data_IF_872302451771
#
_entry.id   IF_872302451771
#
_cell.length_a   1.000
_cell.length_b   1.000
_cell.length_c   1.000
_cell.angle_alpha   90.00
_cell.angle_beta   90.00
_cell.angle_gamma   90.00
#
_symmetry.space_group_name_H-M   'P 1'
#
loop_
_entity.id
_entity.type
_entity.pdbx_description
1 polymer ?
#
# COMPACT_ATOMS: atom_id res chain seq x y z
N UNK A 1 42.75 17.90 -7.40
CA UNK A 1 41.27 17.92 -8.20
C UNK A 1 40.41 17.50 -7.81
N UNK A 2 39.24 18.61 -7.41
CA UNK A 2 37.90 17.75 -7.41
C UNK A 2 37.10 17.75 -8.70
N UNK A 3 36.76 16.71 -8.83
CA UNK A 3 35.72 16.04 -10.21
C UNK A 3 34.84 16.29 -9.88
N UNK A 4 34.15 17.20 -10.53
CA UNK A 4 32.74 17.55 -10.60
C UNK A 4 32.12 16.49 -11.11
N UNK A 5 31.68 15.59 -10.32
CA UNK A 5 30.39 14.17 -10.63
C UNK A 5 29.60 14.95 -11.26
N UNK A 6 29.33 14.76 -12.71
CA UNK A 6 28.40 15.26 -13.63
C UNK A 6 26.94 14.30 -13.16
N UNK A 7 25.88 14.95 -12.70
CA UNK A 7 25.04 13.68 -12.77
C UNK A 7 23.36 14.77 -13.54
N UNK A 8 22.98 13.16 -14.24
CA UNK A 8 22.11 13.75 -15.39
C UNK A 8 20.89 13.04 -15.25
N UNK A 9 19.77 13.43 -14.98
CA UNK A 9 18.49 12.31 -14.83
C UNK A 9 17.91 12.27 -16.27
N UNK A 10 16.63 11.50 -16.25
CA UNK A 10 15.65 11.37 -17.38
C UNK A 10 13.93 11.64 -16.43
N UNK A 11 13.96 12.18 -17.74
CA UNK A 11 12.14 12.47 -16.89
C UNK A 11 11.49 11.52 -17.36
N UNK A 12 10.38 11.07 -16.28
CA UNK A 12 9.65 10.25 -16.30
C UNK A 12 8.05 10.17 -16.68
N UNK A 13 7.76 12.00 -16.03
CA UNK A 13 6.60 12.45 -16.54
C UNK A 13 6.59 13.28 -16.86
N UNK A 14 5.62 14.34 -17.74
CA UNK A 14 5.88 15.52 -18.23
C UNK A 14 5.91 16.82 -16.85
N UNK A 15 6.81 17.80 -16.94
CA UNK A 15 6.70 18.63 -15.59
C UNK A 15 6.37 19.98 -16.32
N UNK A 16 5.14 20.98 -15.62
CA UNK A 16 4.89 22.01 -16.53
C UNK A 16 5.29 23.13 -14.97
N UNK A 17 6.12 24.11 -14.78
CA UNK A 17 5.99 24.86 -13.66
C UNK A 17 4.74 26.12 -13.73
N UNK A 18 4.34 26.02 -14.71
CA UNK A 18 2.76 26.78 -14.49
C UNK A 18 1.86 25.73 -13.38
N UNK A 19 2.09 24.97 -13.74
CA UNK A 19 0.91 24.04 -13.27
C UNK A 19 0.97 23.52 -11.63
N UNK A 20 2.71 23.28 -10.87
CA UNK A 20 2.92 22.85 -10.12
C UNK A 20 2.92 24.28 -9.35
N UNK A 21 2.48 24.16 -7.97
CA UNK A 21 1.56 25.36 -6.83
C UNK A 21 2.91 24.67 -5.36
N UNK A 22 3.65 24.21 -5.40
CA UNK A 22 5.08 24.03 -4.50
C UNK A 22 6.24 24.30 -5.08
N UNK A 23 6.81 24.83 -6.40
CA UNK A 23 7.12 25.67 -6.58
C UNK A 23 7.55 26.75 -6.08
N UNK A 24 8.87 27.63 -5.43
CA UNK A 24 8.38 28.96 -5.02
C UNK A 24 8.86 30.01 -6.28
N UNK A 25 8.71 29.83 -7.09
CA UNK A 25 8.94 31.01 -8.40
C UNK A 25 8.73 29.97 -9.53
N UNK A 26 7.46 30.55 -10.51
CA UNK A 26 7.09 29.79 -11.54
C UNK A 26 8.23 29.35 -12.41
N UNK A 27 8.29 31.41 -13.22
CA UNK A 27 9.62 31.51 -13.82
C UNK A 27 10.88 31.06 -13.87
N UNK A 28 11.46 30.09 -12.66
CA UNK A 28 12.70 29.74 -12.60
C UNK A 28 12.30 28.33 -12.73
N UNK A 29 11.40 27.75 -12.98
CA UNK A 29 10.99 26.07 -13.24
C UNK A 29 11.71 25.79 -14.28
N UNK A 30 12.18 24.79 -14.53
CA UNK A 30 12.26 24.52 -16.22
C UNK A 30 11.43 23.45 -16.20
N UNK A 31 10.46 23.63 -17.05
CA UNK A 31 9.56 22.54 -17.93
C UNK A 31 10.15 21.39 -18.88
N UNK A 32 9.84 20.07 -18.45
CA UNK A 32 10.11 19.00 -19.28
C UNK A 32 9.34 18.06 -19.49
N UNK A 33 9.58 17.37 -20.89
CA UNK A 33 8.50 16.28 -21.22
C UNK A 33 8.88 15.16 -20.90
N UNK A 34 8.28 14.12 -20.96
CA UNK A 34 8.39 12.45 -20.51
C UNK A 34 9.51 12.01 -21.80
N UNK A 35 10.50 12.12 -21.51
CA UNK A 35 11.71 11.09 -22.25
C UNK A 35 13.23 12.09 -22.30
N UNK A 36 12.61 13.32 -21.91
CA UNK A 36 13.95 14.42 -21.74
C UNK A 36 15.16 13.95 -20.79
N UNK A 37 16.91 14.40 -21.12
CA UNK A 37 17.67 14.54 -20.11
C UNK A 37 18.02 15.46 -19.95
N UNK A 38 18.35 15.82 -18.69
CA UNK A 38 18.48 16.76 -18.07
C UNK A 38 19.92 16.89 -17.36
N UNK A 39 20.96 17.56 -17.37
CA UNK A 39 21.89 17.92 -17.04
C UNK A 39 21.63 18.29 -15.04
N UNK A 40 22.17 17.55 -14.11
CA UNK A 40 21.83 17.89 -12.83
C UNK A 40 22.64 19.33 -12.15
N UNK A 41 22.75 20.49 -11.91
CA UNK A 41 24.16 21.57 -11.60
C UNK A 41 23.66 21.81 -10.14
N UNK A 42 22.41 21.63 -9.58
CA UNK A 42 22.80 21.87 -7.65
C UNK A 42 21.71 20.91 -7.32
N UNK A 43 22.14 20.23 -6.47
CA UNK A 43 21.38 19.36 -5.09
C UNK A 43 21.13 19.54 -3.75
N UNK A 44 21.90 21.00 -3.68
CA UNK A 44 21.75 21.21 -2.11
C UNK A 44 20.51 21.34 -1.07
N UNK A 45 19.36 21.73 -2.59
CA UNK A 45 18.06 22.11 -1.95
C UNK A 45 17.32 20.45 -1.79
N UNK A 46 16.74 20.32 -0.73
CA UNK A 46 16.19 18.50 -0.64
C UNK A 46 14.61 18.38 -1.85
N UNK A 47 13.98 19.76 -2.32
CA UNK A 47 12.86 19.77 -2.56
C UNK A 47 12.89 20.40 -4.65
N UNK A 48 13.88 20.82 -4.11
CA UNK A 48 14.06 21.50 -6.07
C UNK A 48 15.66 21.87 -6.40
N UNK A 49 15.62 20.72 -7.20
CA UNK A 49 17.15 20.58 -7.32
C UNK A 49 17.38 21.49 -9.46
N UNK A 50 18.58 22.34 -9.21
CA UNK A 50 18.78 22.84 -10.64
C UNK A 50 19.49 22.35 -11.81
N UNK A 51 18.70 22.39 -12.74
CA UNK A 51 18.90 21.41 -13.91
C UNK A 51 18.66 22.19 -14.88
N UNK A 52 19.31 21.49 -16.19
CA UNK A 52 19.11 21.89 -17.93
C UNK A 52 19.26 21.08 -18.41
N UNK A 53 18.52 20.90 -19.92
CA UNK A 53 18.58 20.45 -21.37
C UNK A 53 20.04 20.61 -21.58
N UNK A 54 20.15 18.75 -22.01
CA UNK A 54 21.94 18.70 -22.52
C UNK A 54 21.62 18.89 -23.55
N UNK A 55 20.66 19.89 -24.74
CA UNK A 55 20.93 20.24 -25.92
C UNK A 55 21.29 21.68 -25.96
N UNK A 56 21.44 21.91 -24.60
CA UNK A 56 21.57 23.70 -24.38
C UNK A 56 20.61 24.06 -23.33
N UNK A 57 20.38 25.45 -22.71
CA UNK A 57 19.92 26.76 -22.22
C UNK A 57 20.69 26.58 -20.88
N UNK A 58 20.09 27.60 -20.26
CA UNK A 58 19.89 28.01 -18.98
C UNK A 58 19.65 26.99 -18.05
N UNK A 59 19.83 27.17 -16.94
CA UNK A 59 19.82 25.99 -15.70
C UNK A 59 18.29 26.59 -14.75
N UNK A 60 17.13 25.80 -14.73
CA UNK A 60 15.47 26.19 -13.85
C UNK A 60 15.74 24.73 -12.82
N UNK A 61 14.84 24.96 -12.09
CA UNK A 61 14.50 24.56 -10.76
C UNK A 61 13.27 23.25 -11.56
N UNK A 62 14.03 21.81 -10.98
CA UNK A 62 12.79 20.96 -10.94
C UNK A 62 12.79 20.37 -9.86
N UNK A 63 11.65 19.39 -9.99
CA UNK A 63 11.24 18.85 -8.46
C UNK A 63 12.63 17.88 -8.53
N UNK A 64 13.08 18.03 -6.70
CA UNK A 64 14.24 17.01 -6.72
C UNK A 64 13.69 15.42 -7.08
N UNK A 65 14.84 14.77 -6.92
CA UNK A 65 14.66 12.78 -7.19
C UNK A 65 13.94 12.52 -6.05
N UNK A 66 13.82 13.58 -4.94
CA UNK A 66 13.54 12.95 -3.18
C UNK A 66 11.78 13.43 -3.48
N UNK A 67 11.76 14.60 -4.00
CA UNK A 67 10.30 15.06 -4.32
C UNK A 67 9.53 14.10 -5.57
N UNK A 68 9.71 13.51 -6.13
CA UNK A 68 9.69 12.64 -7.27
C UNK A 68 9.51 11.16 -6.98
N UNK A 69 10.13 10.70 -5.94
CA UNK A 69 10.18 9.23 -5.42
C UNK A 69 9.41 8.76 -3.76
N UNK A 70 7.91 9.60 -4.48
CA UNK A 70 6.98 9.82 -3.02
C UNK A 70 5.38 10.33 -3.17
N UNK A 71 5.57 10.61 -4.56
CA UNK A 71 5.08 10.47 -6.30
C UNK A 71 4.82 9.38 -6.75
N UNK A 72 5.62 8.74 -6.88
CA UNK A 72 5.48 6.91 -7.78
C UNK A 72 6.03 5.92 -7.22
N UNK A 73 6.15 4.65 -6.44
CA UNK A 73 6.09 3.55 -6.03
C UNK A 73 6.58 2.01 -6.50
N UNK A 74 7.15 1.86 -5.97
CA UNK A 74 7.73 -0.08 -5.44
C UNK A 74 8.53 -0.36 -6.80
N UNK A 75 8.35 -2.24 -6.83
CA UNK A 75 8.79 -3.12 -6.02
C UNK A 75 9.95 -4.19 -7.08
N UNK A 76 10.51 -5.56 -7.32
CA UNK A 76 9.67 -6.76 -8.14
C UNK A 76 9.24 -7.97 -7.26
N UNK A 77 8.79 -8.58 -8.03
CA UNK A 77 7.77 -9.60 -7.45
C UNK A 77 7.80 -11.13 -7.18
N UNK A 78 7.27 -11.34 -5.96
CA UNK A 78 6.40 -12.28 -6.05
C UNK A 78 5.49 -11.96 -4.73
N UNK A 79 4.70 -12.69 -4.64
CA UNK A 79 3.24 -12.48 -4.16
C UNK A 79 2.80 -13.74 -3.29
N UNK A 80 3.04 -13.56 -2.19
CA UNK A 80 2.63 -14.73 -1.25
C UNK A 80 1.72 -14.61 -0.21
N UNK A 81 0.59 -15.22 0.26
CA UNK A 81 -0.16 -14.99 1.39
C UNK A 81 0.86 -15.52 3.23
N UNK A 82 1.28 -14.59 3.80
CA UNK A 82 1.64 -15.22 5.02
C UNK A 82 0.99 -16.38 5.67
N UNK A 83 0.90 -17.91 6.04
CA UNK A 83 0.22 -18.58 6.76
C UNK A 83 -0.33 -18.04 8.15
N UNK A 84 -1.74 -18.02 8.34
CA UNK A 84 -1.78 -17.88 9.74
C UNK A 84 -1.93 -18.50 10.92
N UNK A 85 -1.12 -18.57 11.68
CA UNK A 85 -1.26 -19.38 12.84
C UNK A 85 -2.04 -19.83 13.65
N UNK A 86 -2.54 -21.14 13.74
CA UNK A 86 -3.72 -21.60 14.82
C UNK A 86 -3.63 -22.54 15.57
N UNK A 87 -4.24 -22.66 16.56
CA UNK A 87 -4.05 -23.71 17.32
C UNK A 87 -4.95 -24.83 17.36
N UNK A 88 -5.72 -24.42 16.16
CA UNK A 88 -6.43 -26.26 15.34
C UNK A 88 -5.82 -27.42 15.11
N UNK A 89 -6.51 -28.57 15.13
CA UNK A 89 -5.78 -29.35 14.80
C UNK A 89 -6.39 -29.80 13.35
N UNK A 90 -4.50 -29.94 12.40
CA UNK A 90 -4.70 -30.40 11.07
C UNK A 90 -5.96 -31.02 10.86
N UNK A 91 -6.79 -30.98 9.65
CA UNK A 91 -7.91 -31.87 8.50
C UNK A 91 -6.40 -32.66 7.55
N UNK A 92 -7.27 -33.87 7.21
CA UNK A 92 -6.17 -34.35 6.26
C UNK A 92 -6.22 -33.46 4.76
N UNK A 93 -7.05 -32.88 4.34
CA UNK A 93 -6.78 -31.51 3.60
C UNK A 93 -6.20 -30.21 3.66
N UNK A 94 -5.62 -30.12 5.11
CA UNK A 94 -4.92 -28.82 5.30
C UNK A 94 -3.57 -29.26 4.48
N UNK A 95 -3.14 -29.79 4.40
CA UNK A 95 -1.56 -30.67 3.64
C UNK A 95 -1.54 -30.65 2.60
N UNK A 96 -2.13 -30.20 1.87
CA UNK A 96 -2.06 -30.05 0.75
C UNK A 96 -1.86 -28.52 -0.29
N UNK A 97 -2.79 -27.32 0.64
CA UNK A 97 -2.77 -26.34 0.91
C UNK A 97 -2.27 -25.03 1.31
N UNK A 98 -1.44 -25.58 2.74
CA UNK A 98 -0.46 -25.00 3.40
C UNK A 98 -0.95 -23.02 3.93
N UNK A 99 -2.19 -22.91 4.09
CA UNK A 99 -3.17 -21.75 4.71
C UNK A 99 -2.49 -21.55 5.99
N UNK A 100 -2.44 -22.61 6.67
CA UNK A 100 -1.99 -22.03 8.00
C UNK A 100 -1.01 -23.29 9.12
N UNK A 101 -0.44 -22.22 9.52
CA UNK A 101 0.79 -22.82 10.81
C UNK A 101 0.08 -23.31 11.89
N UNK A 102 0.31 -24.66 12.13
CA UNK A 102 -0.32 -25.03 12.99
C UNK A 102 0.63 -25.64 14.40
N UNK A 103 -0.17 -24.63 15.29
CA UNK A 103 0.59 -24.86 16.84
C UNK A 103 -0.36 -25.38 17.93
N UNK A 104 0.77 -25.06 19.04
CA UNK A 104 -0.51 -25.63 20.23
C UNK A 104 -0.57 -24.56 21.17
N UNK A 105 -2.30 -24.58 21.53
CA UNK A 105 -2.85 -23.13 21.99
C UNK A 105 -1.89 -22.88 23.46
N UNK A 106 -0.96 -23.89 24.14
CA UNK A 106 -0.37 -23.46 25.11
C UNK A 106 1.28 -22.49 24.41
N UNK A 107 1.39 -22.92 23.18
CA UNK A 107 2.28 -21.96 22.57
C UNK A 107 2.09 -20.52 22.48
N UNK A 108 0.82 -20.94 21.49
CA UNK A 108 0.36 -19.67 20.71
C UNK A 108 0.31 -18.65 22.05
N UNK A 109 -0.53 -19.18 22.84
CA UNK A 109 -0.67 -18.13 24.49
C UNK A 109 0.82 -17.66 25.05
N UNK A 110 1.43 -18.08 25.18
CA UNK A 110 2.59 -17.65 25.62
C UNK A 110 3.82 -16.85 24.34
N UNK A 111 3.29 -17.10 23.24
CA UNK A 111 3.72 -15.80 21.87
C UNK A 111 2.96 -15.11 21.80
N UNK A 112 2.20 -15.47 22.22
CA UNK A 112 0.92 -13.83 21.96
C UNK A 112 1.33 -12.74 23.23
N UNK A 113 1.66 -13.67 24.33
CA UNK A 113 1.85 -12.66 25.52
C UNK A 113 3.32 -12.05 25.52
N UNK A 114 4.12 -12.62 24.82
CA UNK A 114 5.05 -12.13 24.58
C UNK A 114 5.45 -10.94 23.13
N UNK A 115 3.90 -10.98 22.39
CA UNK A 115 4.40 -10.10 21.56
C UNK A 115 4.72 -10.31 20.24
N UNK A 116 4.35 -11.39 19.98
CA UNK A 116 4.88 -12.09 18.11
C UNK A 116 3.75 -12.43 17.32
N UNK A 117 2.65 -11.75 17.64
CA UNK A 117 1.27 -11.64 17.24
C UNK A 117 0.74 -9.91 16.55
N UNK A 118 0.73 -9.94 15.17
CA UNK A 118 0.45 -8.51 14.94
C UNK A 118 -1.29 -8.64 15.56
N UNK A 119 -2.06 -9.29 15.40
CA UNK A 119 -3.31 -9.63 16.01
C UNK A 119 -3.83 -10.75 15.82
N UNK A 120 -4.60 -11.60 16.67
CA UNK A 120 -4.93 -12.33 17.01
C UNK A 120 -6.26 -12.99 18.02
N UNK A 121 -6.95 -13.90 17.44
CA UNK A 121 -8.38 -13.63 17.81
C UNK A 121 -8.47 -15.45 18.21
N UNK A 122 -9.84 -15.73 18.91
CA UNK A 122 -10.39 -16.91 18.80
C UNK A 122 -11.85 -17.21 18.11
N UNK A 123 -11.62 -18.40 17.77
CA UNK A 123 -13.16 -18.66 17.23
C UNK A 123 -13.27 -19.98 17.10
N UNK A 124 -14.60 -20.85 17.25
CA UNK A 124 -14.69 -22.26 17.44
C UNK A 124 -13.66 -23.28 18.60
N UNK A 125 -13.85 -21.96 19.31
CA UNK A 125 -12.42 -22.61 20.69
C UNK A 125 -11.24 -22.99 20.88
N UNK A 126 -10.80 -22.24 19.34
CA UNK A 126 -9.33 -22.30 18.68
C UNK A 126 -8.92 -20.61 18.64
N UNK A 127 -7.58 -20.36 19.10
CA UNK A 127 -6.83 -19.88 18.49
C UNK A 127 -6.43 -19.52 17.20
N UNK A 128 -6.11 -17.92 16.59
CA UNK A 128 -5.94 -17.83 15.16
C UNK A 128 -5.35 -16.59 15.49
N UNK A 129 -4.23 -16.38 14.25
CA UNK A 129 -3.39 -15.01 14.68
C UNK A 129 -2.29 -14.85 13.37
N UNK A 130 -2.13 -13.90 13.21
CA UNK A 130 -0.52 -13.56 12.28
C UNK A 130 0.45 -12.99 13.14
N UNK A 131 1.28 -14.13 12.83
CA UNK A 131 2.96 -13.72 13.01
C UNK A 131 3.42 -13.54 12.65
N UNK A 132 4.45 -12.50 13.80
CA UNK A 132 5.09 -11.09 12.76
C UNK A 132 6.19 -11.68 12.39
N UNK A 133 6.68 -12.82 12.80
CA UNK A 133 7.87 -13.70 11.75
C UNK A 133 7.78 -14.36 10.69
N UNK A 134 6.39 -14.58 10.31
CA UNK A 134 5.96 -15.01 9.21
C UNK A 134 5.66 -14.26 8.29
N UNK A 135 5.18 -12.40 8.46
CA UNK A 135 5.36 -11.34 7.62
C UNK A 135 6.68 -11.34 7.56
N UNK A 136 7.66 -11.09 8.27
CA UNK A 136 9.35 -11.16 7.98
C UNK A 136 9.38 -12.51 6.98
N UNK A 137 9.11 -13.36 7.02
CA UNK A 137 9.43 -14.64 6.21
C UNK A 137 9.01 -14.61 4.76
N UNK A 138 8.45 -13.83 4.53
CA UNK A 138 7.27 -13.21 3.12
C UNK A 138 8.31 -12.10 2.43
N UNK A 139 8.75 -10.87 3.70
CA UNK A 139 9.18 -10.22 3.08
C UNK A 139 10.90 -9.94 2.50
N UNK A 140 11.63 -10.78 3.23
CA UNK A 140 12.55 -11.00 3.28
C UNK A 140 13.11 -12.07 1.93
N UNK A 141 11.96 -12.73 1.61
CA UNK A 141 12.31 -13.50 0.68
C UNK A 141 12.21 -12.71 -0.79
N UNK A 142 11.74 -11.28 -0.33
CA UNK A 142 11.10 -10.28 -1.58
C UNK A 142 9.95 -10.47 -2.24
N UNK A 143 9.22 -10.86 -1.33
CA UNK A 143 7.55 -10.94 -1.80
C UNK A 143 6.59 -9.90 -1.06
N UNK A 144 5.39 -9.94 -1.83
CA UNK A 144 4.60 -8.87 -1.25
C UNK A 144 2.92 -10.06 -0.18
N UNK A 145 3.95 -9.42 0.97
CA UNK A 145 2.89 -10.20 1.78
C UNK A 145 1.49 -9.48 1.65
N UNK A 146 0.64 -10.10 1.79
CA UNK A 146 -1.10 -9.23 1.90
C UNK A 146 -1.85 -9.92 2.76
N UNK A 147 -1.82 -8.84 3.59
CA UNK A 147 -2.38 -8.86 5.07
C UNK A 147 -4.04 -8.45 5.06
N UNK A 148 -4.81 -9.84 5.01
CA UNK A 148 -6.24 -9.37 5.61
C UNK A 148 -6.62 -8.80 6.61
N UNK A 149 -6.19 -7.82 7.79
CA UNK A 149 -6.47 -7.62 8.74
C UNK A 149 -7.17 -6.10 9.38
N UNK A 150 -7.23 -6.42 10.92
CA UNK A 150 -8.00 -5.15 11.22
C UNK A 150 -7.70 -3.82 11.35
N UNK A 151 -8.45 -2.41 10.92
CA UNK A 151 -7.76 -1.17 11.09
C UNK A 151 -6.68 -1.12 12.15
N UNK A 152 -6.70 -1.86 13.79
CA UNK A 152 -6.28 -1.70 14.56
C UNK A 152 -4.86 -2.10 14.30
N UNK A 153 -4.89 -3.29 13.63
CA UNK A 153 -3.19 -3.12 13.16
C UNK A 153 -1.95 -2.11 12.69
N UNK A 154 -2.75 -1.41 11.70
CA UNK A 154 -2.14 -0.46 11.06
C UNK A 154 -0.95 0.22 12.15
N UNK A 155 -1.52 0.41 13.35
CA UNK A 155 -0.67 1.01 14.86
C UNK A 155 0.58 0.48 15.09
N UNK A 156 0.44 -0.95 15.06
CA UNK A 156 2.22 -1.65 14.70
C UNK A 156 2.26 -1.88 13.29
N UNK A 157 2.07 -1.67 12.30
CA UNK A 157 2.59 -2.06 10.83
C UNK A 157 2.86 -0.78 10.10
N UNK A 158 2.78 0.19 10.65
CA UNK A 158 3.34 1.73 10.17
C UNK A 158 4.61 1.95 10.64
N UNK A 159 5.69 0.98 10.38
CA UNK A 159 6.99 1.37 10.96
C UNK A 159 7.66 1.62 9.18
N UNK A 160 9.18 1.54 9.63
CA UNK A 160 10.06 1.59 8.90
C UNK A 160 9.91 0.21 8.22
N UNK A 161 10.33 -1.00 9.27
CA UNK A 161 10.12 -2.25 8.87
C UNK A 161 9.25 -2.94 8.10
N UNK A 162 8.20 -2.63 7.71
CA UNK A 162 6.84 -3.17 7.56
C UNK A 162 6.19 -2.36 5.97
N UNK A 163 6.86 -1.22 6.31
CA UNK A 163 6.04 -0.70 4.85
C UNK A 163 4.66 -0.73 4.20
N UNK A 164 4.20 -0.28 5.21
CA UNK A 164 2.41 -1.18 4.35
C UNK A 164 1.96 -0.04 3.60
N UNK A 165 1.90 -0.78 2.44
CA UNK A 165 0.58 -0.18 1.59
C UNK A 165 -1.68 -0.27 1.55
N UNK A 166 -1.82 0.59 1.97
CA UNK A 166 -3.32 0.01 3.21
C UNK A 166 -4.43 0.90 1.92
N UNK A 167 -4.75 -0.09 1.58
CA UNK A 167 -5.79 -0.25 0.15
C UNK A 167 -7.03 -0.38 1.53
N UNK A 168 -7.93 0.75 1.63
CA UNK A 168 -9.38 0.43 2.27
C UNK A 168 -10.32 0.53 1.25
N UNK A 169 -10.87 -0.97 1.01
CA UNK A 169 -12.33 -1.50 0.46
C UNK A 169 -13.48 -0.45 1.11
N UNK A 170 -13.64 0.65 0.35
CA UNK A 170 -14.83 1.38 1.10
C UNK A 170 -15.85 1.02 0.86
N UNK A 171 -17.38 0.25 1.70
CA UNK A 171 -18.74 0.17 1.12
C UNK A 171 -18.91 1.00 -0.05
N UNK A 172 -20.11 0.89 -0.81
CA UNK A 172 -20.83 2.05 -1.71
C UNK A 172 -22.32 2.33 -0.93
N UNK A 173 -22.35 3.41 -1.36
CA UNK A 173 -23.72 3.75 -0.79
C UNK A 173 -25.06 2.47 -0.60
N UNK A 174 -25.85 2.84 0.35
CA UNK A 174 -27.10 1.65 0.87
C UNK A 174 -27.68 1.22 -0.27
N UNK A 175 -27.92 2.23 -0.65
CA UNK A 175 -28.96 1.30 -1.76
C UNK A 175 -28.00 0.75 -3.13
N UNK A 176 -27.11 1.07 -3.61
CA UNK A 176 -25.90 0.28 -4.24
C UNK A 176 -25.80 -0.66 -3.82
N UNK A 177 -25.56 -1.26 -2.69
CA UNK A 177 -24.90 -2.72 -1.70
C UNK A 177 -25.68 -3.35 -1.61
N UNK A 178 -26.90 -3.02 -1.37
CA UNK A 178 -28.63 -3.48 -1.59
C UNK A 178 -29.07 -4.15 -2.94
N UNK A 179 -28.95 -3.47 -4.14
CA UNK A 179 -28.67 -3.89 -5.12
C UNK A 179 -27.75 -5.06 -6.12
N UNK A 180 -26.36 -4.89 -5.67
CA UNK A 180 -25.59 -5.72 -5.64
C UNK A 180 -25.62 -6.87 -4.87
N UNK A 181 -26.38 -7.04 -3.52
CA UNK A 181 -26.75 -8.19 -3.05
C UNK A 181 -27.61 -8.92 -3.76
N UNK A 182 -28.23 -8.09 -3.70
CA UNK A 182 -29.49 -9.47 -4.79
C UNK A 182 -29.23 -9.48 -6.37
N UNK A 183 -28.18 -9.01 -6.82
CA UNK A 183 -28.17 -9.54 -8.20
C UNK A 183 -26.63 -10.47 -7.89
N UNK A 184 -25.90 -10.25 -6.81
CA UNK A 184 -25.17 -11.89 -6.27
C UNK A 184 -26.39 -12.86 -5.62
N UNK A 185 -27.22 -12.58 -5.15
CA UNK A 185 -28.04 -13.49 -4.68
C UNK A 185 -28.62 -14.53 -6.01
N UNK A 186 -29.08 -13.83 -7.03
CA UNK A 186 -29.17 -14.28 -8.15
C UNK A 186 -28.58 -15.12 -9.26
N UNK A 187 -27.04 -14.54 -9.07
CA UNK A 187 -26.20 -15.25 -9.39
C UNK A 187 -25.51 -16.45 -8.84
N UNK A 188 -26.10 -16.60 -7.61
CA UNK A 188 -25.57 -17.61 -6.40
C UNK A 188 -24.50 -17.24 -6.05
N UNK A 189 -23.77 -16.35 -6.67
CA UNK A 189 -22.44 -15.75 -5.41
C UNK A 189 -21.92 -15.57 -4.40
N UNK A 190 -23.42 -14.89 -3.77
CA UNK A 190 -23.64 -14.69 -2.34
C UNK A 190 -24.97 -15.13 -1.88
N UNK A 191 -25.23 -14.37 -0.43
CA UNK A 191 -25.78 -15.40 0.37
C UNK A 191 -26.80 -13.58 0.85
N UNK A 192 -28.04 -13.94 1.06
CA UNK A 192 -29.40 -12.74 1.09
C UNK A 192 -29.03 -12.32 2.52
N UNK A 193 -28.52 -10.73 2.37
CA UNK A 193 -28.38 -10.05 3.93
C UNK A 193 -29.28 -9.17 3.78
N UNK A 194 -29.58 -9.03 5.21
CA UNK A 194 -30.79 -8.13 5.38
C UNK A 194 -30.59 -6.87 5.56
N UNK A 195 -31.39 -6.11 5.48
CA UNK A 195 -31.05 -4.01 5.22
C UNK A 195 -30.52 -3.92 6.47
N UNK A 196 -30.61 -4.53 7.62
CA UNK A 196 -29.92 -4.06 8.98
C UNK A 196 -28.65 -4.24 9.00
N UNK A 197 -28.24 -5.54 8.05
CA UNK A 197 -26.80 -6.13 8.15
C UNK A 197 -26.33 -5.31 6.85
N UNK A 198 -26.50 -4.81 5.82
CA UNK A 198 -26.17 -4.04 5.18
C UNK A 198 -26.03 -2.47 5.21
N UNK A 199 -26.77 -1.88 6.04
CA UNK A 199 -26.83 -0.90 6.49
C UNK A 199 -25.31 -0.37 7.75
N UNK A 200 -25.08 -1.62 8.35
CA UNK A 200 -24.30 -1.92 9.73
C UNK A 200 -23.08 -1.94 8.81
N UNK A 201 -22.66 -2.41 7.62
CA UNK A 201 -21.34 -2.29 6.73
C UNK A 201 -21.09 -1.30 6.30
N UNK A 202 -22.12 -0.98 5.74
CA UNK A 202 -22.03 1.05 4.90
C UNK A 202 -21.15 2.17 6.39
N UNK A 203 -22.24 2.11 7.78
CA UNK A 203 -22.02 2.67 8.78
C UNK A 203 -20.53 2.44 9.25
N UNK A 204 -20.03 1.18 9.66
CA UNK A 204 -19.10 0.24 9.42
C UNK A 204 -17.27 0.92 8.72
N UNK A 205 -17.88 1.05 7.34
CA UNK A 205 -16.71 1.57 6.19
C UNK A 205 -17.01 3.30 6.65
N UNK A 206 -18.38 3.39 7.26
CA UNK A 206 -18.06 4.88 7.17
C UNK A 206 -16.97 5.35 8.55
N UNK A 207 -17.42 4.92 9.62
CA UNK A 207 -16.53 5.00 10.54
C UNK A 207 -14.56 4.40 10.42
N UNK A 208 -14.91 3.44 9.59
CA UNK A 208 -13.49 3.06 9.33
C UNK A 208 -12.57 4.36 8.36
N UNK A 209 -13.39 4.64 7.71
CA UNK A 209 -12.64 5.84 7.06
C UNK A 209 -12.80 7.01 7.25
N UNK A 210 -13.49 7.27 9.02
CA UNK A 210 -13.17 8.44 10.03
C UNK A 210 -11.98 8.26 10.83
N UNK A 211 -11.97 7.23 11.09
CA UNK A 211 -11.03 7.25 12.14
C UNK A 211 -9.43 7.12 11.60
N UNK A 212 -9.73 5.88 10.66
CA UNK A 212 -8.45 5.63 10.09
C UNK A 212 -7.88 6.50 8.76
N UNK A 213 -8.77 6.77 7.87
CA UNK A 213 -8.76 7.49 6.59
C UNK A 213 -7.03 8.09 6.35
N UNK A 214 -6.46 8.50 7.40
CA UNK A 214 -5.19 9.43 7.05
C UNK A 214 -4.19 8.09 7.03
N UNK A 215 -4.22 6.73 7.82
CA UNK A 215 -3.70 5.61 6.95
C UNK A 215 -3.34 5.23 5.96
N UNK A 216 -4.73 5.41 5.13
CA UNK A 216 -4.82 4.90 3.52
C UNK A 216 -3.78 5.47 2.43
N UNK A 217 -3.19 4.71 1.77
CA UNK A 217 -2.80 4.94 0.80
C UNK A 217 -3.65 5.16 -0.85
N UNK A 218 -4.66 4.24 -0.46
CA UNK A 218 -5.44 4.10 -1.58
C UNK A 218 -6.82 3.70 -0.61
N UNK A 219 -8.38 4.59 -1.39
CA UNK A 219 -9.38 4.32 -1.35
C UNK A 219 -10.31 3.66 -2.48
N UNK A 220 -10.88 2.47 -2.52
CA UNK A 220 -11.23 2.13 -3.50
C UNK A 220 -13.00 1.58 -3.48
N UNK A 221 -13.85 2.88 -3.22
CA UNK A 221 -15.56 2.21 -3.45
C UNK A 221 -15.75 0.96 -4.30
N UNK A 222 -16.70 -0.10 -3.79
CA UNK A 222 -17.07 -1.66 -4.15
C UNK A 222 -18.36 -1.18 -4.41
N UNK A 223 -18.23 -0.30 -5.28
CA UNK A 223 -19.54 -0.33 -6.63
C UNK A 223 -19.47 -1.15 -7.68
N UNK A 224 -18.64 -2.25 -8.17
CA UNK A 224 -18.51 -2.67 -9.08
C UNK A 224 -17.72 -3.42 -9.19
N UNK A 225 -17.08 -4.40 -9.27
CA UNK A 225 -16.54 -5.73 -8.51
C UNK A 225 -15.27 -5.88 -9.50
N UNK A 226 -15.72 -5.35 -10.78
CA UNK A 226 -14.98 -5.77 -11.44
C UNK A 226 -13.87 -4.69 -11.96
N UNK A 227 -14.23 -3.17 -11.75
CA UNK A 227 -13.86 -2.40 -11.31
C UNK A 227 -13.07 -2.28 -10.33
N UNK A 228 -13.50 -2.34 -9.30
CA UNK A 228 -12.98 -2.54 -7.56
C UNK A 228 -11.55 -3.60 -8.13
N UNK A 229 -11.85 -4.33 -8.73
CA UNK A 229 -10.39 -5.41 -8.98
C UNK A 229 -9.41 -4.85 -9.76
N UNK A 230 -10.06 -4.22 -10.74
CA UNK A 230 -9.16 -3.57 -11.89
C UNK A 230 -8.29 -2.22 -11.18
N UNK A 231 -8.97 -1.42 -10.27
CA UNK A 231 -8.80 -0.61 -9.60
C UNK A 231 -7.38 -0.64 -8.76
N UNK A 232 -7.76 -2.47 -7.95
CA UNK A 232 -6.83 -2.64 -6.77
C UNK A 232 -5.90 -3.34 -8.00
N UNK A 233 -6.06 -3.88 -9.10
CA UNK A 233 -4.98 -4.27 -9.67
C UNK A 233 -3.71 -2.93 -10.43
N UNK A 234 -4.53 -2.27 -11.07
CA UNK A 234 -3.93 -1.03 -11.03
C UNK A 234 -2.72 -0.68 -9.89
N UNK A 235 -3.24 -0.24 -9.07
CA UNK A 235 -2.44 0.04 -7.70
C UNK A 235 -1.29 -1.15 -7.78
N UNK A 236 -1.85 -2.25 -7.68
CA UNK A 236 -1.33 -3.50 -6.99
C UNK A 236 0.23 -3.51 -8.46
N UNK A 237 -0.20 -3.09 -9.06
CA UNK A 237 0.99 -3.04 -10.15
C UNK A 237 1.79 -1.48 -10.61
N UNK A 238 1.16 -0.53 -10.25
CA UNK A 238 1.87 0.77 -10.17
C UNK A 238 2.60 0.67 -9.03
N UNK A 239 2.25 -0.19 -7.18
CA UNK A 239 3.33 -0.51 -6.14
C UNK A 239 4.31 -1.81 -6.97
N UNK A 240 4.35 -1.52 -7.89
CA UNK A 240 5.89 -2.17 -8.66
C UNK A 240 6.87 -2.02 -9.88
N UNK A 241 6.50 -0.90 -9.69
CA UNK A 241 7.19 0.38 -10.76
C UNK A 241 8.19 1.52 -10.09
N UNK A 242 8.05 1.91 -9.53
CA UNK A 242 9.01 3.14 -8.81
C UNK A 242 9.26 3.25 -7.44
N UNK A 243 9.24 4.45 -6.54
CA UNK A 243 10.05 4.34 -5.30
C UNK A 243 9.21 5.24 -4.15
N UNK A 244 9.36 3.79 -3.09
CA UNK A 244 7.68 4.33 -2.28
C UNK A 244 7.96 5.34 -1.23
N UNK A 245 7.01 6.13 -1.15
CA UNK A 245 7.19 6.84 -0.13
C UNK A 245 6.81 6.73 1.20
N UNK A 246 7.88 6.85 2.09
CA UNK A 246 7.84 6.66 3.32
C UNK A 246 8.05 7.94 4.38
N UNK A 247 7.40 8.46 5.54
CA UNK A 247 7.30 9.30 6.50
C UNK A 247 9.01 8.64 6.94
N UNK A 248 9.56 10.68 6.72
CA UNK A 248 10.96 11.03 7.30
C UNK A 248 11.24 10.64 8.10
N UNK A 249 10.94 9.78 9.23
CA UNK A 249 11.38 9.32 10.25
C UNK A 249 11.65 7.89 10.24
N UNK A 250 11.81 7.38 8.88
CA UNK A 250 12.03 6.11 8.16
C UNK A 250 13.26 5.85 7.50
N UNK A 251 14.35 6.65 7.92
CA UNK A 251 14.79 7.16 6.51
C UNK A 251 15.92 7.38 7.68
N UNK A 252 16.31 7.78 8.81
CA UNK A 252 17.16 7.98 10.08
C UNK A 252 17.65 7.11 10.79
#
# INVERSE_FOLDING_TARGET
>A
LSWSLQVFVKCHCDYDPANDNLIPCKEAGLQFSRGDILQIVNQEDVNWWQARHVEGGSAGLIPSQLLEEKRKAFVKKDVDLSPADTSRKPKSADRENMMYAFTSRSKMEADIKAGHYLEHGEYDGNLYGTKNDSIHEVVEAGRICILDVSPQALKVLRTSEFLPYVVFIKAPEFEVLKAMNRSGVEAGVTKHRTDAELKRTVDESAKIQRVYGHYFDLTIVNDDLEQAYRKLKSSLEELKGAQQWVPVGWVF
#
